data_IF_616741831125
#
_entry.id   IF_616741831125
#
_cell.length_a   1.000
_cell.length_b   1.000
_cell.length_c   1.000
_cell.angle_alpha   90.00
_cell.angle_beta   90.00
_cell.angle_gamma   90.00
#
_symmetry.space_group_name_H-M   'P 1'
#
loop_
_entity.id
_entity.type
_entity.pdbx_description
1 polymer ?
#
# COMPACT_ATOMS: atom_id res chain seq x y z
N UNK A 1 4.78 -13.62 -6.14
CA UNK A 1 5.71 -12.92 -5.45
C UNK A 1 7.05 -12.41 -5.68
N UNK A 2 7.88 -13.75 -5.67
CA UNK A 2 9.27 -13.45 -5.99
C UNK A 2 9.55 -13.11 -7.24
N UNK A 3 8.97 -13.12 -8.03
CA UNK A 3 9.03 -12.55 -9.73
C UNK A 3 8.79 -10.81 -9.21
N UNK A 4 8.18 -10.83 -8.95
CA UNK A 4 7.56 -9.11 -8.10
C UNK A 4 8.75 -8.36 -7.91
N UNK A 5 9.21 -8.72 -6.69
CA UNK A 5 10.61 -8.43 -5.92
C UNK A 5 11.71 -8.60 -6.94
N UNK A 6 12.16 -9.36 -7.67
CA UNK A 6 12.77 -9.66 -8.68
C UNK A 6 13.04 -7.97 -9.95
N UNK A 7 11.55 -7.80 -10.58
CA UNK A 7 10.78 -6.66 -11.12
C UNK A 7 11.46 -5.55 -10.57
N UNK A 8 10.87 -5.17 -8.60
CA UNK A 8 11.07 -4.15 -8.20
C UNK A 8 13.28 -4.33 -7.93
N UNK A 9 13.97 -4.86 -8.38
CA UNK A 9 15.48 -4.89 -8.74
C UNK A 9 15.65 -5.76 -7.24
N UNK A 10 14.90 -6.68 -6.52
CA UNK A 10 15.58 -7.33 -5.24
C UNK A 10 16.47 -8.42 -5.46
N UNK A 11 17.59 -8.51 -4.72
CA UNK A 11 19.14 -9.10 -4.60
C UNK A 11 19.60 -10.18 -3.87
N UNK A 12 18.37 -10.51 -2.98
CA UNK A 12 18.40 -11.96 -2.31
C UNK A 12 17.60 -12.98 -2.82
N UNK A 13 18.40 -14.45 -3.12
CA UNK A 13 17.30 -15.14 -3.44
C UNK A 13 16.35 -15.67 -2.56
N UNK A 14 16.61 -15.77 -0.72
CA UNK A 14 14.96 -15.68 -0.34
C UNK A 14 14.96 -14.76 0.81
N UNK A 15 14.66 -13.44 0.23
CA UNK A 15 14.47 -12.24 0.81
C UNK A 15 13.50 -12.66 2.34
N UNK A 16 13.95 -12.23 3.44
CA UNK A 16 12.98 -11.71 4.42
C UNK A 16 11.68 -11.12 4.35
N UNK A 17 10.51 -11.23 4.52
CA UNK A 17 9.07 -10.60 4.41
C UNK A 17 9.04 -10.04 4.98
N UNK A 18 8.22 -9.04 5.75
CA UNK A 18 7.75 -8.80 6.79
C UNK A 18 7.02 -7.09 6.67
N UNK A 19 5.80 -7.79 5.31
CA UNK A 19 4.70 -6.59 5.42
C UNK A 19 4.11 -5.67 6.33
N UNK A 20 4.28 -5.91 7.67
CA UNK A 20 3.66 -5.35 8.97
C UNK A 20 2.58 -5.59 9.29
N UNK A 21 1.97 -4.60 10.09
CA UNK A 21 0.44 -5.41 10.53
C UNK A 21 -0.63 -4.56 9.43
N UNK A 22 -1.78 -4.60 10.00
CA UNK A 22 -2.65 -3.55 9.14
C UNK A 22 -2.84 -2.65 10.01
N UNK A 23 -3.36 -1.74 9.33
CA UNK A 23 -3.62 -0.46 10.00
C UNK A 23 -4.52 -0.73 11.48
N UNK A 24 -5.52 -1.00 10.82
CA UNK A 24 -7.13 -1.56 11.73
C UNK A 24 -7.53 -2.64 11.34
N UNK A 25 -8.05 -3.68 12.41
CA UNK A 25 -8.53 -4.68 12.20
C UNK A 25 -10.09 -5.18 12.97
N UNK A 26 -11.16 -5.39 12.14
CA UNK A 26 -12.42 -4.91 12.63
C UNK A 26 -12.71 -6.57 13.45
N UNK A 27 -13.56 -6.75 14.70
CA UNK A 27 -14.03 -7.58 14.83
C UNK A 27 -14.66 -8.77 14.06
N UNK A 28 -15.17 -8.25 13.14
CA UNK A 28 -16.22 -9.17 11.78
C UNK A 28 -15.27 -9.82 10.81
N UNK A 29 -13.59 -9.72 11.07
CA UNK A 29 -12.62 -9.93 10.10
C UNK A 29 -12.55 -9.10 8.96
N UNK A 30 -13.09 -7.81 8.88
CA UNK A 30 -12.41 -6.69 7.99
C UNK A 30 -11.46 -6.13 8.02
N UNK A 31 -10.68 -6.06 7.45
CA UNK A 31 -9.17 -5.60 7.38
C UNK A 31 -9.05 -4.04 6.74
N UNK A 32 -8.24 -2.90 7.43
CA UNK A 32 -8.29 -1.87 6.34
C UNK A 32 -6.54 -1.17 6.49
N UNK A 33 -6.08 -0.60 5.61
CA UNK A 33 -5.38 0.39 5.62
C UNK A 33 -5.45 1.74 5.07
N UNK A 34 -4.59 2.76 5.89
CA UNK A 34 -4.65 3.94 5.34
C UNK A 34 -4.07 4.45 4.78
N UNK A 35 -3.81 4.69 3.04
CA UNK A 35 -2.62 4.27 2.27
C UNK A 35 -2.44 6.24 2.15
N UNK A 36 -0.95 6.60 2.83
CA UNK A 36 -0.52 8.35 2.90
C UNK A 36 0.05 8.14 1.43
N UNK A 37 0.66 9.77 1.39
CA UNK A 37 1.72 10.09 0.42
C UNK A 37 2.48 9.18 0.45
N UNK A 38 3.59 8.47 1.64
CA UNK A 38 4.40 7.07 1.26
C UNK A 38 4.20 5.97 0.25
N UNK A 39 3.03 5.54 -0.28
CA UNK A 39 2.44 4.56 -0.88
C UNK A 39 2.31 4.97 -2.60
N UNK A 40 2.80 6.49 -2.80
CA UNK A 40 2.00 6.36 -3.72
C UNK A 40 3.41 7.42 -5.16
N UNK A 41 4.05 6.02 -5.34
CA UNK A 41 5.23 6.22 -6.31
C UNK A 41 5.39 5.19 -7.30
N UNK A 42 6.28 5.11 -8.16
CA UNK A 42 6.65 4.75 -9.46
C UNK A 42 6.39 3.37 -9.06
N UNK A 43 7.43 3.33 -7.85
CA UNK A 43 7.25 1.46 -7.49
C UNK A 43 6.10 0.36 -7.42
N UNK A 44 5.54 1.67 -6.71
CA UNK A 44 3.94 1.04 -6.40
C UNK A 44 3.36 1.11 -7.97
N UNK A 45 3.11 1.61 -8.61
CA UNK A 45 2.32 1.88 -10.12
C UNK A 45 3.10 0.75 -10.57
N UNK A 46 4.40 -0.04 -10.33
CA UNK A 46 5.02 -1.25 -11.28
C UNK A 46 4.03 -2.05 -10.02
N UNK A 47 3.80 -2.46 -9.51
CA UNK A 47 2.95 -3.59 -8.53
C UNK A 47 1.78 -3.23 -9.15
N UNK A 48 0.88 -2.51 -8.93
CA UNK A 48 -0.56 -2.09 -9.85
C UNK A 48 -0.21 -2.44 -11.12
N UNK A 49 0.52 -3.07 -11.93
CA UNK A 49 0.69 -3.34 -13.00
C UNK A 49 0.55 -5.17 -13.37
N UNK A 50 0.65 -6.10 -11.87
CA UNK A 50 -0.18 -7.42 -11.73
C UNK A 50 -1.43 -7.57 -12.75
N UNK A 51 -1.29 -9.06 -13.33
CA UNK A 51 -2.58 -9.03 -13.68
C UNK A 51 -3.63 -9.27 -12.52
N UNK A 52 -3.32 -9.88 -11.44
CA UNK A 52 -4.10 -9.87 -10.11
C UNK A 52 -4.47 -8.71 -9.32
N UNK A 53 -4.30 -7.74 -9.79
CA UNK A 53 -4.51 -6.40 -9.37
C UNK A 53 -5.62 -5.98 -9.68
N UNK A 54 -5.88 -6.34 -11.56
CA UNK A 54 -7.32 -5.74 -12.05
C UNK A 54 -8.10 -5.83 -11.71
N UNK A 55 -8.46 -6.99 -10.62
CA UNK A 55 -10.29 -6.53 -10.14
C UNK A 55 -10.15 -6.69 -8.78
N UNK A 56 -8.83 -5.67 -7.78
CA UNK A 56 -8.86 -4.52 -6.71
C UNK A 56 -9.99 -3.65 -6.49
N UNK A 57 -11.00 -3.07 -5.74
CA UNK A 57 -11.87 -1.83 -6.06
C UNK A 57 -10.60 -0.91 -5.66
N UNK A 58 -9.78 -0.66 -4.80
CA UNK A 58 -8.25 0.36 -5.40
C UNK A 58 -7.91 0.69 -6.23
N UNK A 59 -7.71 -0.41 -7.55
CA UNK A 59 -6.77 -0.27 -8.14
C UNK A 59 -6.87 0.87 -9.32
N UNK A 60 -7.57 1.26 -10.18
CA UNK A 60 -7.85 2.30 -11.07
C UNK A 60 -7.41 3.55 -10.48
N UNK A 61 -8.06 4.30 -9.45
CA UNK A 61 -7.69 5.57 -8.10
C UNK A 61 -6.12 5.27 -7.88
N UNK A 62 -5.76 4.00 -7.41
CA UNK A 62 -4.63 3.89 -6.82
C UNK A 62 -3.43 4.24 -8.47
N UNK A 63 -3.66 3.58 -9.53
CA UNK A 63 -2.95 4.36 -10.66
C UNK A 63 -2.76 5.84 -11.16
N UNK A 64 -3.73 6.31 -10.67
CA UNK A 64 -3.86 7.65 -11.01
C UNK A 64 -2.98 8.14 -9.69
N UNK A 65 -3.45 8.12 -8.50
CA UNK A 65 -2.84 8.72 -7.04
C UNK A 65 -1.04 8.43 -7.76
N UNK A 66 -0.51 7.30 -7.98
CA UNK A 66 0.74 7.11 -7.91
C UNK A 66 1.60 8.08 -8.77
N UNK A 67 0.64 8.73 -10.23
CA UNK A 67 0.72 9.36 -11.11
C UNK A 67 0.59 11.03 -10.59
N UNK A 68 -0.17 11.28 -9.70
CA UNK A 68 -0.26 12.43 -9.18
C UNK A 68 0.35 12.99 -7.35
N UNK A 69 0.49 11.90 -7.05
CA UNK A 69 0.97 11.79 -5.88
C UNK A 69 2.90 12.02 -5.42
N UNK A 70 3.81 11.06 -6.26
CA UNK A 70 5.35 10.75 -6.50
C UNK A 70 5.77 11.84 -5.96
N UNK A 71 5.65 13.38 -6.52
CA UNK A 71 6.59 14.23 -5.33
C UNK A 71 6.08 14.44 -4.24
N UNK A 72 4.84 13.96 -3.18
CA UNK A 72 5.29 13.75 -2.23
C UNK A 72 5.09 12.52 -1.24
N UNK A 73 5.45 11.37 -2.46
CA UNK A 73 5.80 9.77 -1.22
C UNK A 73 7.39 10.22 -0.69
N UNK A 74 7.80 11.66 -0.38
CA UNK A 74 9.20 11.85 0.35
C UNK A 74 10.45 10.65 -0.10
N UNK A 75 11.48 11.77 -0.67
CA UNK A 75 12.33 11.04 -0.93
C UNK A 75 13.49 11.31 0.37
N UNK A 76 13.71 12.05 1.26
CA UNK A 76 14.21 12.34 2.42
C UNK A 76 14.92 10.81 3.31
N UNK A 77 15.67 10.71 3.42
CA UNK A 77 16.77 10.12 4.85
C UNK A 77 15.68 8.42 4.62
N UNK A 78 15.28 8.30 6.07
CA UNK A 78 14.88 6.80 6.40
C UNK A 78 13.28 6.61 5.26
N UNK A 79 12.61 7.72 4.71
CA UNK A 79 11.79 7.31 3.59
C UNK A 79 11.88 6.68 2.28
N UNK A 80 13.62 7.08 1.87
CA UNK A 80 14.22 6.83 0.80
C UNK A 80 14.77 5.64 0.96
N UNK A 81 15.47 5.09 2.36
CA UNK A 81 16.40 4.22 2.11
C UNK A 81 16.66 3.75 3.74
N UNK A 82 17.12 2.39 3.83
CA UNK A 82 17.01 1.91 4.99
C UNK A 82 17.99 0.54 5.09
N UNK A 83 19.10 0.38 6.58
CA UNK A 83 18.99 -0.69 6.02
C UNK A 83 18.65 -2.07 5.80
N UNK A 84 17.47 -2.18 6.06
CA UNK A 84 16.73 -3.85 6.04
C UNK A 84 16.12 -3.23 4.58
N UNK A 85 15.98 -1.99 4.09
CA UNK A 85 15.44 -2.45 2.57
C UNK A 85 16.56 -2.36 1.61
N UNK A 86 18.17 -1.98 2.21
CA UNK A 86 19.69 -2.05 1.30
C UNK A 86 19.46 -3.88 1.50
N UNK A 87 19.36 -4.69 2.58
CA UNK A 87 18.87 -5.92 2.30
C UNK A 87 18.68 -6.14 1.15
N UNK A 88 17.17 -6.12 0.88
CA UNK A 88 16.50 -6.34 0.26
C UNK A 88 16.64 -6.23 -1.37
N UNK A 89 17.01 -4.41 -1.45
CA UNK A 89 17.40 -3.79 -2.88
C UNK A 89 18.35 -2.89 -3.19
N UNK A 90 19.62 -3.41 -2.63
CA UNK A 90 20.85 -2.96 -2.36
C UNK A 90 21.24 -1.64 -2.16
N UNK A 91 21.95 -0.62 -2.05
CA UNK A 91 22.40 0.56 -1.82
C UNK A 91 20.88 1.65 -2.58
N UNK A 92 21.29 2.71 -2.26
CA UNK A 92 19.93 3.71 -2.75
C UNK A 92 21.01 4.53 -3.86
N UNK A 93 20.69 4.96 -4.57
CA UNK A 93 20.96 6.23 -5.01
C UNK A 93 20.73 7.32 -4.08
N UNK A 94 21.50 8.90 -4.50
CA UNK A 94 21.30 9.84 -3.77
C UNK A 94 19.70 10.68 -3.77
N UNK A 95 19.26 10.82 -2.39
CA UNK A 95 18.33 11.46 -1.82
C UNK A 95 17.60 12.00 -3.45
N UNK A 96 16.08 11.51 -3.49
CA UNK A 96 15.05 12.08 -4.99
C UNK A 96 16.13 11.76 -6.18
N UNK A 97 17.33 11.46 -6.28
CA UNK A 97 17.76 10.37 -7.44
C UNK A 97 17.42 9.40 -7.96
N UNK A 98 16.67 9.30 -9.31
CA UNK A 98 15.94 7.61 -10.00
C UNK A 98 17.07 7.32 -10.89
N UNK A 99 17.97 7.30 -10.51
CA UNK A 99 19.53 6.09 -11.43
C UNK A 99 18.74 4.83 -11.69
N UNK A 100 20.27 3.95 -11.47
CA UNK A 100 20.19 2.89 -11.47
C UNK A 100 19.68 2.15 -10.48
N UNK A 101 19.64 2.34 -9.07
CA UNK A 101 19.05 1.97 -7.94
C UNK A 101 18.18 2.31 -7.37
N UNK A 102 18.34 3.53 -7.74
CA UNK A 102 16.51 4.48 -6.91
C UNK A 102 16.81 4.10 -5.50
N UNK A 103 15.48 4.40 -4.72
CA UNK A 103 14.77 4.32 -3.43
C UNK A 103 14.36 2.83 -2.96
N UNK A 104 15.58 2.00 -2.22
CA UNK A 104 15.14 1.34 -1.58
C UNK A 104 14.23 0.73 -1.03
N UNK A 105 13.67 2.13 -0.04
CA UNK A 105 12.61 2.38 0.92
C UNK A 105 11.17 1.97 0.31
N UNK A 106 11.02 2.32 -0.99
CA UNK A 106 10.11 2.41 -2.03
C UNK A 106 9.99 1.77 -2.65
N UNK A 107 10.96 0.88 -2.67
CA UNK A 107 10.75 -0.35 -3.18
C UNK A 107 9.96 -1.62 -2.47
N UNK A 108 10.77 -1.22 -1.22
CA UNK A 108 10.26 -2.29 -0.16
C UNK A 108 8.75 -2.09 0.04
N UNK A 109 8.04 -0.84 0.32
CA UNK A 109 7.05 -0.81 0.62
C UNK A 109 6.02 -1.20 -0.14
N UNK A 110 6.35 -0.59 -1.98
CA UNK A 110 5.22 -1.22 -3.20
C UNK A 110 5.47 -2.99 -2.63
N UNK A 111 6.72 -3.59 -2.50
CA UNK A 111 6.51 -5.03 -2.55
C UNK A 111 5.59 -5.53 -1.29
N UNK A 112 5.61 -4.66 0.23
CA UNK A 112 4.87 -5.36 0.87
C UNK A 112 3.18 -4.64 0.46
N UNK A 113 2.87 -3.90 0.00
CA UNK A 113 1.45 -3.35 -0.12
C UNK A 113 1.14 -3.98 -0.92
N UNK A 114 2.01 -4.86 -2.39
CA UNK A 114 1.45 -5.68 -3.39
C UNK A 114 1.50 -7.44 -2.41
N UNK A 115 2.48 -7.41 -1.43
CA UNK A 115 1.49 -8.51 -0.31
C UNK A 115 0.33 -8.77 0.01
N UNK A 116 -0.23 -7.63 0.74
CA UNK A 116 -1.08 -7.11 1.02
C UNK A 116 -2.54 -7.10 0.17
N UNK A 117 -2.24 -6.76 -1.19
CA UNK A 117 -3.20 -6.84 -2.01
C UNK A 117 -3.47 -8.37 -2.90
N UNK A 118 -2.49 -9.00 -2.83
CA UNK A 118 -2.35 -10.55 -3.54
C UNK A 118 -3.04 -11.36 -1.76
N UNK A 119 -2.76 -10.76 -0.66
CA UNK A 119 -3.78 -11.56 0.39
C UNK A 119 -4.93 -11.47 -0.45
N UNK A 120 -5.76 -10.28 -0.76
CA UNK A 120 -6.72 -9.94 -1.10
C UNK A 120 -6.90 -10.20 -2.14
N UNK A 121 -6.43 -10.47 -3.47
CA UNK A 121 -7.18 -11.00 -4.46
C UNK A 121 -7.69 -12.11 -4.66
N UNK A 122 -6.80 -13.24 -3.85
CA UNK A 122 -6.82 -14.57 -3.68
C UNK A 122 -7.98 -15.03 -2.49
N UNK A 123 -8.93 -13.41 -1.85
CA UNK A 123 -9.37 -14.17 -0.85
C UNK A 123 -9.33 -14.39 0.60
N UNK A 124 -7.93 -14.51 0.67
CA UNK A 124 -6.99 -14.83 1.81
C UNK A 124 -7.85 -13.93 2.86
N UNK A 125 -7.72 -12.58 2.73
CA UNK A 125 -8.56 -12.08 3.43
C UNK A 125 -9.40 -10.84 3.33
N UNK A 126 -10.43 -10.16 3.85
CA UNK A 126 -11.16 -9.13 3.20
C UNK A 126 -10.77 -8.14 3.67
N UNK A 127 -10.63 -7.39 2.83
CA UNK A 127 -9.05 -5.85 2.72
C UNK A 127 -9.78 -4.52 2.34
N UNK A 128 -10.15 -3.99 2.76
CA UNK A 128 -10.53 -2.34 2.40
C UNK A 128 -9.24 -1.83 2.52
N UNK A 129 -9.11 -0.98 1.50
CA UNK A 129 -7.82 0.25 1.06
C UNK A 129 -8.45 1.65 0.74
N UNK A 130 -8.72 2.53 1.58
CA UNK A 130 -8.70 3.64 1.65
C UNK A 130 -7.33 4.73 1.88
N UNK A 131 -7.41 5.57 1.21
CA UNK A 131 -6.44 6.66 0.66
C UNK A 131 -6.65 8.05 0.87
N UNK A 132 -5.75 8.72 1.34
CA UNK A 132 -5.70 10.14 2.11
C UNK A 132 -6.20 11.05 0.59
N UNK A 133 -6.31 10.43 -0.43
CA UNK A 133 -6.71 11.27 -1.29
C UNK A 133 -7.74 10.89 -2.19
N UNK A 134 -8.67 9.82 -1.58
CA UNK A 134 -10.18 9.96 -2.15
C UNK A 134 -11.03 10.99 -1.61
N UNK A 135 -12.19 10.40 -2.58
CA UNK A 135 -12.67 12.12 -2.16
C UNK A 135 -14.23 11.23 -1.80
N UNK A 136 -14.62 12.25 -1.01
CA UNK A 136 -15.82 11.69 -0.24
C UNK A 136 -16.87 12.65 0.20
N UNK A 137 -17.93 12.81 -0.64
CA UNK A 137 -18.97 13.66 -0.37
C UNK A 137 -18.67 15.44 -0.98
N UNK A 138 -17.65 14.84 -1.75
CA UNK A 138 -17.04 16.34 -2.54
C UNK A 138 -15.72 16.72 -1.99
N UNK A 139 -15.27 16.37 -0.62
CA UNK A 139 -13.94 16.27 -0.06
C UNK A 139 -12.91 15.52 0.18
N UNK A 140 -11.43 15.95 0.38
CA UNK A 140 -10.63 14.67 0.47
C UNK A 140 -10.17 14.41 1.73
N UNK A 141 -10.22 12.47 1.88
CA UNK A 141 -10.41 12.09 2.62
C UNK A 141 -9.08 12.88 4.09
N UNK A 142 -8.24 13.12 3.05
CA UNK A 142 -7.53 14.09 4.15
C UNK A 142 -7.52 15.34 4.88
N UNK A 143 -8.63 15.96 4.23
CA UNK A 143 -9.34 17.38 4.89
C UNK A 143 -10.29 16.55 6.07
N UNK A 144 -11.01 15.46 5.37
CA UNK A 144 -11.97 15.00 6.29
C UNK A 144 -11.06 14.84 7.81
N UNK A 145 -9.71 13.63 7.71
CA UNK A 145 -8.97 13.41 8.81
C UNK A 145 -8.34 14.49 9.50
N UNK A 146 -8.09 15.51 9.56
CA UNK A 146 -7.49 16.69 9.54
C UNK A 146 -8.54 17.95 10.51
N UNK A 147 -9.86 17.26 9.91
CA UNK A 147 -11.22 18.25 10.51
C UNK A 147 -11.32 19.66 9.85
N UNK A 148 -10.46 19.32 8.86
CA UNK A 148 -10.54 20.53 7.47
C UNK A 148 -11.77 20.58 6.75
N UNK A 149 -12.59 19.49 6.52
CA UNK A 149 -13.65 19.57 5.84
C UNK A 149 -14.73 18.27 7.26
N UNK A 150 -16.01 18.89 7.02
CA UNK A 150 -16.67 17.93 8.06
C UNK A 150 -17.78 17.86 6.92
N UNK A 151 -18.39 16.21 6.92
CA UNK A 151 -18.80 15.70 6.33
C UNK A 151 -19.72 14.13 7.06
N UNK A 152 -20.77 13.46 6.74
CA UNK A 152 -21.72 12.12 7.61
C UNK A 152 -20.44 11.41 7.51
N UNK A 153 -20.26 10.62 9.01
CA UNK A 153 -19.34 9.62 9.10
C UNK A 153 -20.10 8.26 8.22
N UNK A 154 -21.21 8.07 7.71
CA UNK A 154 -22.02 7.47 6.67
C UNK A 154 -21.33 7.09 5.53
N UNK A 155 -20.92 8.52 4.89
CA UNK A 155 -20.22 8.42 3.85
C UNK A 155 -18.78 7.67 3.78
N UNK A 156 -17.86 8.07 4.51
CA UNK A 156 -16.56 7.56 4.90
C UNK A 156 -16.86 6.25 5.00
N UNK A 157 -18.16 5.28 5.40
CA UNK A 157 -18.67 3.90 5.48
C UNK A 157 -18.70 3.48 4.29
N UNK A 158 -19.29 4.33 3.42
CA UNK A 158 -20.00 4.05 1.99
C UNK A 158 -18.39 3.76 1.37
N UNK A 159 -17.17 4.57 1.46
CA UNK A 159 -15.96 4.60 1.09
C UNK A 159 -15.32 2.92 1.14
N UNK A 160 -15.28 3.12 2.49
CA UNK A 160 -15.09 1.67 3.11
C UNK A 160 -15.47 0.67 2.46
N UNK A 161 -16.79 0.74 2.06
CA UNK A 161 -17.38 -0.69 1.77
C UNK A 161 -17.18 -0.74 -0.03
N UNK A 162 -17.35 0.40 -0.11
CA UNK A 162 -16.87 0.13 -2.44
C UNK A 162 -15.44 0.19 -2.14
N UNK A 163 -14.69 0.19 -1.40
CA UNK A 163 -13.02 -0.26 -1.33
C UNK A 163 -12.60 -1.64 -0.86
N UNK A 164 -13.72 -2.39 -0.27
CA UNK A 164 -13.65 -3.30 0.37
C UNK A 164 -13.52 -4.64 -0.77
N UNK A 165 -12.92 -5.73 -0.98
CA UNK A 165 -12.57 -6.93 -1.35
C UNK A 165 -13.75 -7.83 -0.67
N UNK A 166 -13.77 -8.79 -1.16
CA UNK A 166 -15.40 -10.23 -0.63
C UNK A 166 -14.09 -11.16 -0.21
N UNK A 167 -14.16 -11.55 1.01
CA UNK A 167 -12.84 -12.16 1.42
C UNK A 167 -13.44 -13.50 2.40
N UNK A 168 -13.15 -14.50 2.28
CA UNK A 168 -13.34 -15.94 3.61
C UNK A 168 -13.39 -14.80 4.36
N UNK A 169 -13.61 -14.81 5.62
CA UNK A 169 -13.51 -14.84 7.33
C UNK A 169 -12.65 -16.31 7.65
N UNK A 170 -11.05 -15.73 7.89
CA UNK A 170 -10.40 -16.41 8.59
C UNK A 170 -10.72 -16.44 9.91
N UNK A 171 -10.75 -17.48 10.57
CA UNK A 171 -10.95 -17.83 12.19
C UNK A 171 -9.87 -16.98 12.64
N UNK A 172 -10.04 -16.28 13.31
CA UNK A 172 -8.74 -15.03 14.73
C UNK A 172 -8.87 -16.37 15.80
N UNK A 173 -7.82 -17.39 15.07
CA UNK A 173 -7.07 -18.39 15.87
C UNK A 173 -5.94 -18.28 15.42
N UNK A 174 -4.93 -17.61 16.52
CA UNK A 174 -3.53 -18.16 16.65
C UNK A 174 -2.22 -16.61 17.06
N UNK A 175 -2.58 -16.13 17.87
CA UNK A 175 -1.85 -15.00 18.51
C UNK A 175 -1.73 -15.22 19.60
N UNK A 176 -1.03 -16.35 20.32
CA UNK A 176 -1.26 -15.85 22.15
C UNK A 176 0.82 -15.99 21.86
N UNK A 177 1.19 -15.05 22.85
CA UNK A 177 2.13 -14.54 23.21
C UNK A 177 3.47 -15.46 22.80
#
# INVERSE_FOLDING_TARGET
>A
MLDLYRVLGGVQDVPRLAPGNWDVAYDDGLLLELDEDLHFHRYRGITLTAPWVTDLPWADAYREYVVTGERRAGTGGRRWTSPSAERMFGPADPDGVFGDRGAPRWKQRALYDAMKDTAAASGAVRLARISIYDRVAGALLNDVLYGRADIPAIAVAQLVDERSTSGRSAPLSGFEK
#
